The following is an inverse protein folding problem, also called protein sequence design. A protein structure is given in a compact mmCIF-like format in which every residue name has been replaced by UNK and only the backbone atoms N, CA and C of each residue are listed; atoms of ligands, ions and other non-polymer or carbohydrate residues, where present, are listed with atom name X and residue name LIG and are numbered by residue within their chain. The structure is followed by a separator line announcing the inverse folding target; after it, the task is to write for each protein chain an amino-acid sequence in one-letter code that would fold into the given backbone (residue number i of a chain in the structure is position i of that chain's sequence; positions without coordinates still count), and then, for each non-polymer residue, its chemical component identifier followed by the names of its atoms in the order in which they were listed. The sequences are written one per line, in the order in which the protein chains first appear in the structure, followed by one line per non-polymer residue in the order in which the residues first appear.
data_IF_076921459997
#
_entry.id   IF_076921459997
#
_cell.length_a   1.000
_cell.length_b   1.000
_cell.length_c   1.000
_cell.angle_alpha   90.00
_cell.angle_beta   90.00
_cell.angle_gamma   90.00
#
_symmetry.space_group_name_H-M   'P 1'
#
loop_
_entity.id
_entity.type
_entity.pdbx_description
1 polymer ?
#
# COMPACT_ATOMS: atom_id res chain seq x y z
N UNK A 1 -0.90 21.80 -9.44
CA UNK A 1 -1.35 20.93 -10.69
C UNK A 1 -2.59 21.07 -10.42
N UNK A 2 -3.98 21.29 -11.06
CA UNK A 2 -5.08 21.06 -11.08
C UNK A 2 -5.37 19.42 -10.63
N UNK A 3 -5.94 19.15 -10.20
CA UNK A 3 -6.33 17.74 -9.76
C UNK A 3 -7.20 17.28 -10.91
N UNK A 4 -7.65 15.93 -11.55
CA UNK A 4 -8.21 15.45 -12.53
C UNK A 4 -9.24 14.56 -12.10
N UNK A 5 -10.30 14.33 -12.90
CA UNK A 5 -11.11 13.39 -12.23
C UNK A 5 -11.85 12.73 -13.49
N UNK A 6 -11.20 11.64 -13.67
CA UNK A 6 -12.07 10.89 -15.30
C UNK A 6 -13.43 9.93 -14.80
N UNK A 7 -14.83 10.61 -15.43
CA UNK A 7 -15.76 9.82 -15.17
C UNK A 7 -15.92 8.46 -15.96
N UNK A 8 -16.58 7.47 -14.78
CA UNK A 8 -16.82 5.97 -15.29
C UNK A 8 -16.97 5.90 -16.14
N UNK A 9 -17.74 4.66 -16.69
CA UNK A 9 -18.02 4.40 -17.92
C UNK A 9 -20.00 4.21 -17.93
N UNK A 10 -20.50 4.22 -16.46
CA UNK A 10 -21.64 4.43 -16.43
C UNK A 10 -22.00 5.83 -16.19
N UNK A 11 -21.33 6.87 -15.97
CA UNK A 11 -21.62 8.27 -15.90
C UNK A 11 -21.23 9.15 -17.59
N UNK A 12 -20.33 7.89 -18.21
CA UNK A 12 -20.11 8.22 -19.41
C UNK A 12 -21.74 8.07 -20.34
N UNK A 13 -22.36 6.98 -19.65
CA UNK A 13 -23.02 6.49 -20.50
C UNK A 13 -24.34 7.12 -20.53
N UNK A 14 -24.23 7.49 -19.13
CA UNK A 14 -25.99 8.14 -18.76
C UNK A 14 -25.49 9.94 -19.25
N UNK A 15 -24.76 10.36 -19.37
CA UNK A 15 -24.29 11.65 -20.47
C UNK A 15 -24.46 11.87 -21.72
N UNK A 16 -24.41 10.18 -22.33
CA UNK A 16 -24.58 10.34 -23.68
C UNK A 16 -26.12 9.69 -23.82
N UNK A 17 -27.10 9.49 -23.12
CA UNK A 17 -27.90 8.83 -22.85
C UNK A 17 -29.05 10.31 -23.21
N UNK A 18 -28.66 11.33 -22.30
CA UNK A 18 -28.86 12.87 -21.74
C UNK A 18 -28.35 13.41 -23.23
N UNK A 19 -27.50 13.39 -23.85
CA UNK A 19 -27.40 13.97 -24.94
C UNK A 19 -28.40 13.65 -26.25
N UNK A 20 -28.69 12.47 -26.12
CA UNK A 20 -29.53 11.78 -27.69
C UNK A 20 -30.98 12.50 -26.86
N UNK A 21 -31.54 12.15 -25.75
CA UNK A 21 -32.94 12.87 -24.99
C UNK A 21 -32.92 14.17 -25.34
N UNK A 22 -31.92 15.13 -25.25
CA UNK A 22 -31.47 16.40 -25.92
C UNK A 22 -31.71 16.89 -27.40
N UNK A 23 -30.94 15.79 -28.01
CA UNK A 23 -30.97 16.19 -29.41
C UNK A 23 -32.40 15.96 -29.99
N UNK A 24 -33.27 14.85 -28.92
CA UNK A 24 -34.50 14.52 -29.82
C UNK A 24 -35.31 15.54 -29.54
N UNK A 25 -35.21 16.63 -28.40
CA UNK A 25 -36.08 18.09 -28.33
C UNK A 25 -36.57 17.45 -26.64
N UNK A 26 -36.33 16.40 -25.77
CA UNK A 26 -36.85 16.32 -24.55
C UNK A 26 -36.53 16.75 -23.23
N UNK A 27 -35.49 18.07 -23.78
CA UNK A 27 -34.92 19.33 -23.18
C UNK A 27 -36.02 19.65 -22.14
N UNK A 28 -36.00 20.60 -21.26
CA UNK A 28 -36.54 22.01 -20.41
C UNK A 28 -36.06 23.66 -21.54
N UNK A 29 -36.73 24.19 -21.15
CA UNK A 29 -36.41 25.47 -21.70
C UNK A 29 -35.81 26.38 -20.90
N UNK A 30 -35.48 25.96 -19.76
CA UNK A 30 -34.11 26.27 -18.87
C UNK A 30 -33.05 25.68 -18.84
N UNK A 31 -32.78 24.58 -19.88
CA UNK A 31 -31.20 24.26 -20.14
C UNK A 31 -30.31 24.65 -20.67
N UNK A 32 -29.45 25.31 -19.83
CA UNK A 32 -28.25 25.80 -20.74
C UNK A 32 -27.25 25.35 -21.17
N UNK A 33 -26.60 25.85 -22.27
CA UNK A 33 -25.98 25.34 -23.32
C UNK A 33 -24.58 25.33 -22.53
N UNK A 34 -23.99 25.29 -21.41
CA UNK A 34 -22.99 25.60 -20.84
C UNK A 34 -23.11 23.63 -20.27
N UNK A 35 -24.40 23.25 -19.70
CA UNK A 35 -25.17 22.04 -19.30
C UNK A 35 -24.65 21.00 -20.38
N UNK A 36 -25.24 21.12 -21.78
CA UNK A 36 -24.77 20.78 -22.35
C UNK A 36 -23.54 20.42 -22.94
N UNK A 37 -22.62 21.27 -23.22
CA UNK A 37 -21.30 21.29 -23.32
C UNK A 37 -20.46 20.68 -22.14
N UNK A 38 -20.72 20.79 -20.55
CA UNK A 38 -20.54 19.45 -19.82
C UNK A 38 -21.08 18.07 -20.11
N UNK A 39 -21.98 18.27 -20.35
CA UNK A 39 -22.40 16.74 -20.70
C UNK A 39 -21.65 15.99 -21.98
N UNK A 40 -21.50 16.66 -22.67
CA UNK A 40 -20.17 16.47 -23.69
C UNK A 40 -19.07 16.16 -23.29
N UNK A 41 -17.98 16.92 -22.85
CA UNK A 41 -17.17 16.27 -21.71
C UNK A 41 -17.73 15.53 -20.72
N UNK A 42 -18.28 15.27 -20.41
CA UNK A 42 -18.74 13.78 -19.74
C UNK A 42 -18.53 12.66 -19.92
N UNK A 43 -19.58 13.06 -21.27
CA UNK A 43 -19.91 11.61 -22.51
C UNK A 43 -18.49 11.31 -22.61
N UNK A 44 -17.29 11.92 -23.52
CA UNK A 44 -16.32 11.96 -24.02
C UNK A 44 -15.09 11.11 -22.86
N UNK A 45 -15.57 11.23 -21.70
CA UNK A 45 -14.73 11.13 -20.65
C UNK A 45 -13.61 11.54 -20.23
N UNK A 46 -13.29 12.68 -20.74
CA UNK A 46 -12.01 13.98 -20.38
C UNK A 46 -12.29 14.51 -19.07
N UNK A 47 -10.87 14.25 -18.88
CA UNK A 47 -10.85 14.44 -17.35
C UNK A 47 -11.57 15.95 -16.83
N UNK A 48 -12.09 16.17 -15.60
CA UNK A 48 -13.05 16.73 -14.95
C UNK A 48 -12.07 17.88 -14.02
N UNK A 49 -11.71 19.08 -13.24
CA UNK A 49 -11.23 20.04 -12.65
C UNK A 49 -12.17 19.34 -11.25
N UNK A 50 -11.28 19.75 -9.87
CA UNK A 50 -12.56 19.70 -8.57
C UNK A 50 -13.25 20.26 -8.69
N UNK A 51 -13.38 21.79 -9.12
CA UNK A 51 -14.15 22.57 -9.26
C UNK A 51 -15.70 21.92 -10.49
N UNK A 52 -15.07 21.37 -11.41
CA UNK A 52 -16.11 20.99 -12.20
C UNK A 52 -16.95 19.52 -11.72
N UNK A 53 -16.25 18.34 -10.57
CA UNK A 53 -17.15 17.77 -9.92
C UNK A 53 -18.25 18.51 -8.73
N UNK A 54 -17.23 19.07 -8.02
CA UNK A 54 -18.24 20.28 -7.31
C UNK A 54 -19.22 20.59 -7.74
N UNK A 55 -19.13 21.22 -8.70
CA UNK A 55 -20.24 21.96 -9.33
C UNK A 55 -21.79 20.50 -9.44
N UNK A 56 -21.01 19.25 -10.13
CA UNK A 56 -21.49 18.26 -10.59
C UNK A 56 -22.45 17.95 -9.06
N UNK A 57 -22.13 17.71 -8.25
CA UNK A 57 -22.20 17.51 -6.64
C UNK A 57 -23.29 18.27 -6.22
N UNK A 58 -23.21 19.62 -6.58
CA UNK A 58 -24.10 20.45 -6.07
C UNK A 58 -25.54 20.66 -6.80
N UNK A 59 -25.17 20.16 -8.38
CA UNK A 59 -26.62 19.93 -9.02
C UNK A 59 -27.33 18.91 -8.16
N UNK A 60 -26.53 17.89 -8.01
CA UNK A 60 -27.45 16.45 -7.39
C UNK A 60 -28.07 16.57 -6.44
N UNK A 61 -27.62 17.22 -5.24
CA UNK A 61 -27.72 17.85 -4.23
C UNK A 61 -28.83 18.58 -3.68
N UNK A 62 -29.21 19.35 -4.53
CA UNK A 62 -30.27 20.34 -4.52
C UNK A 62 -31.68 19.99 -5.27
N UNK A 63 -31.23 18.36 -6.14
CA UNK A 63 -32.31 17.96 -6.75
C UNK A 63 -32.67 16.21 -6.60
N UNK A 64 -31.70 16.40 -5.15
CA UNK A 64 -32.12 14.31 -4.92
C UNK A 64 -33.48 14.13 -4.32
N UNK A 65 -34.17 14.62 -3.76
CA UNK A 65 -35.92 14.96 -3.43
C UNK A 65 -36.61 14.38 -4.54
N UNK A 66 -36.12 14.98 -5.87
CA UNK A 66 -36.92 14.67 -7.20
C UNK A 66 -35.92 14.52 -8.03
N UNK A 67 -35.56 13.13 -7.80
CA UNK A 67 -34.43 12.31 -8.79
C UNK A 67 -35.83 11.54 -9.53
N UNK A 68 -35.45 11.55 -10.93
CA UNK A 68 -36.07 10.35 -11.69
C UNK A 68 -35.43 8.85 -10.70
N UNK A 69 -36.19 7.69 -11.08
CA UNK A 69 -35.97 6.61 -10.88
C UNK A 69 -35.36 5.92 -11.69
N UNK A 70 -34.19 4.71 -11.28
CA UNK A 70 -33.52 4.25 -11.80
C UNK A 70 -34.01 3.22 -12.94
N UNK A 71 -35.55 2.89 -13.29
CA UNK A 71 -36.05 1.99 -13.75
C UNK A 71 -37.43 2.36 -14.99
N UNK A 72 -37.67 3.62 -15.48
CA UNK A 72 -37.85 3.33 -16.57
C UNK A 72 -39.39 4.32 -16.71
N UNK A 73 -39.83 5.02 -15.80
CA UNK A 73 -40.37 6.35 -16.57
C UNK A 73 -39.55 7.13 -17.48
N UNK A 74 -40.42 7.37 -18.97
CA UNK A 74 -39.96 7.98 -19.73
C UNK A 74 -39.04 8.91 -20.14
N UNK A 75 -38.78 9.78 -21.44
CA UNK A 75 -37.65 10.95 -21.25
C UNK A 75 -39.16 12.50 -21.01
N UNK A 76 -38.11 12.79 -20.08
CA UNK A 76 -38.71 14.10 -19.70
C UNK A 76 -37.64 15.21 -19.59
N UNK A 77 -38.40 16.50 -19.57
CA UNK A 77 -37.06 17.52 -19.26
C UNK A 77 -36.28 17.73 -18.19
N UNK A 78 -37.15 16.73 -17.18
CA UNK A 78 -36.21 16.54 -16.02
C UNK A 78 -35.45 15.59 -15.88
N UNK A 79 -35.62 14.59 -16.92
CA UNK A 79 -35.04 12.91 -16.60
C UNK A 79 -33.55 13.66 -17.73
N UNK A 80 -33.82 14.54 -18.74
CA UNK A 80 -33.15 14.80 -19.72
C UNK A 80 -31.89 15.47 -19.10
N UNK A 81 -32.26 16.67 -18.36
CA UNK A 81 -31.25 18.06 -17.85
C UNK A 81 -30.77 16.66 -16.24
N UNK A 82 -30.98 15.63 -15.71
CA UNK A 82 -30.29 14.80 -14.77
C UNK A 82 -28.98 13.71 -15.61
N UNK A 83 -29.75 13.71 -16.70
CA UNK A 83 -28.85 12.85 -17.13
C UNK A 83 -27.49 13.28 -18.46
N UNK A 84 -28.33 14.17 -18.57
CA UNK A 84 -27.09 15.35 -19.14
C UNK A 84 -25.51 15.67 -17.94
N UNK A 85 -26.02 15.29 -16.62
CA UNK A 85 -25.03 15.47 -15.48
C UNK A 85 -24.32 13.90 -15.35
N UNK A 86 -25.01 13.06 -16.04
CA UNK A 86 -24.83 11.32 -15.46
C UNK A 86 -25.72 10.77 -14.97
N UNK A 87 -26.62 11.12 -14.55
CA UNK A 87 -27.39 10.73 -13.91
C UNK A 87 -27.10 9.86 -12.26
N UNK A 88 -28.10 8.73 -11.82
CA UNK A 88 -27.55 8.04 -10.76
C UNK A 88 -26.54 7.74 -10.30
N UNK A 89 -25.77 7.30 -11.46
CA UNK A 89 -23.89 6.98 -11.16
C UNK A 89 -23.45 8.42 -11.14
N UNK A 90 -23.72 9.16 -11.48
CA UNK A 90 -23.05 10.89 -11.61
C UNK A 90 -22.98 11.37 -10.58
N UNK A 91 -24.37 11.28 -9.73
CA UNK A 91 -24.46 11.14 -8.56
C UNK A 91 -23.68 10.82 -7.87
N UNK A 92 -23.58 9.46 -7.44
CA UNK A 92 -22.98 8.55 -6.48
C UNK A 92 -21.25 8.69 -6.93
N UNK A 93 -21.25 8.77 -8.02
CA UNK A 93 -19.47 9.64 -8.39
C UNK A 93 -19.24 10.75 -7.92
N UNK A 94 -19.96 12.10 -8.59
CA UNK A 94 -19.90 13.04 -7.16
C UNK A 94 -19.71 13.18 -6.03
N UNK A 95 -20.82 12.61 -5.67
CA UNK A 95 -20.86 12.50 -3.86
C UNK A 95 -19.54 12.08 -3.98
N UNK A 96 -18.91 10.67 -3.82
CA UNK A 96 -17.69 10.07 -3.44
C UNK A 96 -16.40 10.88 -3.56
N UNK A 97 -16.46 11.41 -4.58
CA UNK A 97 -15.48 12.59 -5.23
C UNK A 97 -15.26 13.80 -4.54
N UNK A 98 -16.36 14.38 -4.12
CA UNK A 98 -16.65 15.33 -2.95
C UNK A 98 -16.36 14.78 -1.56
N UNK A 99 -16.46 13.75 -1.23
CA UNK A 99 -16.20 13.02 -0.12
C UNK A 99 -14.48 12.89 0.55
N UNK A 100 -14.17 12.75 -0.77
CA UNK A 100 -12.46 12.09 -1.30
C UNK A 100 -12.13 13.66 -0.53
N UNK A 101 -12.50 14.94 -1.56
CA UNK A 101 -11.73 16.37 -1.23
C UNK A 101 -12.35 16.91 -0.21
N UNK A 102 -13.20 16.57 0.89
CA UNK A 102 -13.39 16.92 1.99
C UNK A 102 -12.98 16.49 3.09
N UNK A 103 -12.51 14.92 2.99
CA UNK A 103 -11.97 14.36 4.07
C UNK A 103 -10.14 15.01 4.20
N UNK A 104 -10.34 15.59 5.25
CA UNK A 104 -8.74 15.40 5.53
C UNK A 104 -8.13 14.50 5.23
N UNK A 105 -6.66 14.55 4.77
CA UNK A 105 -6.16 13.47 4.41
C UNK A 105 -5.82 12.28 5.37
N UNK A 106 -7.16 11.62 5.93
CA UNK A 106 -7.01 10.02 6.37
C UNK A 106 -6.04 9.75 5.21
N UNK A 107 -5.07 8.49 5.65
CA UNK A 107 -4.62 8.04 4.35
C UNK A 107 -5.49 6.83 4.33
N UNK A 108 -5.67 6.49 3.09
CA UNK A 108 -6.38 5.52 2.01
C UNK A 108 -6.26 3.95 2.53
N UNK A 109 -6.77 3.58 3.17
CA UNK A 109 -6.88 2.46 3.51
C UNK A 109 -8.04 1.35 2.57
N UNK A 110 -6.52 0.64 2.03
CA UNK A 110 -7.54 -0.24 1.11
C UNK A 110 -7.24 -1.93 1.49
N UNK A 111 -8.88 -2.42 1.52
CA UNK A 111 -8.47 -3.52 2.21
C UNK A 111 -8.63 -4.72 1.08
N UNK A 112 -7.97 -5.66 1.43
CA UNK A 112 -7.24 -7.13 1.08
C UNK A 112 -6.60 -8.07 1.63
N UNK A 113 -6.31 -9.67 2.09
CA UNK A 113 -6.21 -10.41 2.63
C UNK A 113 -4.87 -11.15 1.88
N UNK A 114 -4.30 -12.28 1.81
CA UNK A 114 -4.10 -13.19 3.05
C UNK A 114 -2.68 -13.38 3.21
N UNK A 115 -1.69 -14.65 3.26
CA UNK A 115 -0.73 -14.47 2.47
C UNK A 115 0.66 -14.63 3.30
N UNK A 116 0.17 -15.24 4.69
CA UNK A 116 2.09 -14.59 5.60
C UNK A 116 1.84 -13.65 6.49
N UNK A 117 1.67 -13.98 7.96
CA UNK A 117 1.57 -12.74 9.00
C UNK A 117 3.04 -13.40 9.67
N UNK A 118 3.74 -11.35 9.35
CA UNK A 118 4.38 -11.40 10.45
C UNK A 118 3.89 -9.83 11.00
N UNK A 119 3.60 -8.95 12.34
CA UNK A 119 2.78 -7.99 12.02
C UNK A 119 3.79 -6.65 11.54
N UNK A 120 3.59 -5.35 11.18
CA UNK A 120 3.83 -4.36 11.04
C UNK A 120 2.72 -3.08 10.85
N UNK A 121 3.19 -2.10 11.02
CA UNK A 121 2.53 -0.84 10.39
C UNK A 121 3.34 0.05 10.10
N UNK A 122 3.36 0.63 9.10
CA UNK A 122 3.70 1.87 8.53
C UNK A 122 3.22 3.26 9.34
N UNK A 123 3.34 4.15 9.74
CA UNK A 123 2.71 5.31 10.74
C UNK A 123 3.51 6.51 9.80
N UNK A 124 2.96 7.11 9.28
CA UNK A 124 3.55 8.56 9.21
C UNK A 124 2.74 9.42 10.67
N UNK A 125 4.29 10.15 11.24
CA UNK A 125 3.73 10.91 12.34
C UNK A 125 5.04 12.08 12.52
N UNK A 126 4.55 13.08 12.28
CA UNK A 126 5.19 14.31 12.25
C UNK A 126 5.99 14.27 11.25
N UNK A 127 6.33 13.58 9.99
CA UNK A 127 6.28 13.93 8.75
C UNK A 127 7.52 12.83 8.80
N UNK A 128 7.97 12.12 9.83
CA UNK A 128 8.66 10.57 9.68
C UNK A 128 7.58 9.32 8.97
N UNK A 129 8.57 8.31 9.04
CA UNK A 129 7.98 7.02 8.87
C UNK A 129 8.28 6.04 10.17
N UNK A 130 7.26 5.85 10.93
CA UNK A 130 7.55 4.36 11.98
C UNK A 130 7.69 2.70 10.89
N UNK A 131 8.74 2.40 11.23
CA UNK A 131 8.85 0.89 10.02
C UNK A 131 9.17 -0.38 11.07
N UNK A 132 8.44 -1.34 11.42
CA UNK A 132 8.84 -2.44 12.25
C UNK A 132 8.52 -3.68 11.58
N UNK A 133 9.76 -5.24 11.98
CA UNK A 133 9.77 -6.21 11.15
C UNK A 133 11.51 -7.02 12.15
N UNK A 134 11.57 -7.94 11.18
CA UNK A 134 12.98 -8.81 11.92
C UNK A 134 14.04 -8.05 10.61
N UNK A 135 15.00 -7.91 11.60
CA UNK A 135 16.26 -7.21 11.12
C UNK A 135 17.52 -8.04 10.74
N UNK A 136 16.42 -9.42 11.56
CA UNK A 136 17.55 -10.42 11.72
C UNK A 136 17.13 -11.97 12.19
N UNK A 137 16.75 -12.82 11.65
CA UNK A 137 16.83 -14.41 12.63
C UNK A 137 17.19 -15.69 13.04
N UNK A 138 17.02 -16.54 12.86
CA UNK A 138 17.83 -17.74 13.23
C UNK A 138 18.18 -18.86 12.27
N UNK A 139 17.43 -18.55 11.50
CA UNK A 139 17.44 -19.30 10.27
C UNK A 139 18.54 -19.42 9.29
N UNK A 140 19.24 -20.35 8.42
CA UNK A 140 20.26 -20.60 7.48
C UNK A 140 19.75 -19.31 6.32
N UNK A 141 20.74 -18.09 6.27
CA UNK A 141 20.37 -17.25 5.10
C UNK A 141 21.12 -18.13 3.91
N UNK A 142 21.12 -17.41 2.96
CA UNK A 142 21.68 -17.46 1.48
C UNK A 142 23.38 -17.65 1.61
N UNK A 143 24.24 -17.60 2.12
CA UNK A 143 25.22 -17.80 2.29
C UNK A 143 25.98 -19.29 3.05
N UNK A 144 24.81 -19.64 3.84
CA UNK A 144 24.55 -20.69 4.41
C UNK A 144 25.18 -20.88 5.74
N UNK A 145 25.29 -19.40 6.54
CA UNK A 145 25.11 -18.63 7.50
C UNK A 145 23.85 -19.07 8.30
N UNK A 146 24.21 -19.31 9.55
CA UNK A 146 23.03 -19.15 10.86
C UNK A 146 23.75 -18.81 12.09
N UNK A 147 22.55 -17.93 13.00
CA UNK A 147 22.87 -17.11 14.05
C UNK A 147 22.91 -18.20 15.77
N UNK A 148 24.00 -18.20 16.74
CA UNK A 148 23.82 -18.88 17.76
C UNK A 148 22.98 -18.16 18.18
N UNK A 149 22.12 -19.07 19.63
CA UNK A 149 20.96 -18.12 19.99
C UNK A 149 21.60 -17.74 21.66
N UNK A 150 21.19 -16.67 21.45
CA UNK A 150 21.97 -14.97 22.24
C UNK A 150 22.54 -14.57 22.03
N UNK A 151 23.60 -14.55 20.34
CA UNK A 151 24.53 -13.83 20.43
C UNK A 151 23.82 -12.21 19.95
N UNK A 152 22.72 -12.42 18.97
CA UNK A 152 21.86 -11.25 18.83
C UNK A 152 21.59 -10.42 20.32
N UNK A 153 21.15 -11.26 21.08
CA UNK A 153 20.46 -10.43 22.83
C UNK A 153 22.06 -9.90 23.11
N UNK A 154 23.04 -10.37 23.44
CA UNK A 154 24.56 -10.02 23.39
C UNK A 154 24.47 -8.89 23.11
N UNK A 155 24.67 -8.94 21.09
CA UNK A 155 25.05 -7.37 20.92
C UNK A 155 23.99 -6.11 20.78
N UNK A 156 22.79 -6.84 21.45
CA UNK A 156 21.68 -5.80 21.31
C UNK A 156 22.14 -4.02 22.11
N UNK A 157 22.40 -4.41 23.64
CA UNK A 157 22.52 -3.78 24.71
C UNK A 157 23.94 -2.83 23.79
N UNK A 158 24.99 -2.98 22.95
CA UNK A 158 25.78 -2.30 22.35
C UNK A 158 25.28 -1.35 21.21
N UNK A 159 24.50 -2.24 20.71
CA UNK A 159 23.87 -1.14 19.09
C UNK A 159 23.04 -0.22 19.60
N UNK A 160 22.20 -0.50 20.74
CA UNK A 160 21.10 0.57 21.23
C UNK A 160 21.99 1.91 22.13
N UNK A 161 23.17 1.84 21.85
CA UNK A 161 24.18 2.99 22.13
C UNK A 161 24.10 4.09 20.80
N UNK A 162 24.00 3.38 19.82
CA UNK A 162 24.04 4.18 18.79
C UNK A 162 23.07 3.60 17.63
N UNK A 163 21.66 3.55 17.76
CA UNK A 163 20.48 2.55 17.15
C UNK A 163 20.46 3.64 15.54
N UNK A 164 21.46 3.61 14.49
CA UNK A 164 21.29 4.01 13.38
C UNK A 164 21.07 3.12 12.33
N UNK A 165 20.10 3.27 11.75
CA UNK A 165 19.57 2.96 10.39
C UNK A 165 20.47 3.47 9.02
N UNK A 166 20.91 2.70 8.84
CA UNK A 166 21.64 2.84 7.60
C UNK A 166 20.96 2.60 5.96
N UNK A 167 21.34 3.18 4.88
CA UNK A 167 20.91 2.79 3.55
C UNK A 167 21.98 1.60 2.85
N UNK A 168 21.45 0.43 2.52
CA UNK A 168 22.66 -0.60 2.06
C UNK A 168 23.81 -1.06 2.73
N UNK A 169 23.93 -0.87 3.88
CA UNK A 169 25.25 -0.83 4.53
C UNK A 169 26.16 0.46 4.40
N UNK A 170 25.51 1.34 3.71
CA UNK A 170 26.67 2.67 3.80
C UNK A 170 26.24 3.75 4.79
N UNK A 171 27.22 3.45 6.03
CA UNK A 171 27.14 4.51 7.16
C UNK A 171 27.17 5.83 6.96
N UNK A 172 27.21 6.42 5.85
CA UNK A 172 27.49 7.83 5.42
C UNK A 172 25.79 8.41 4.53
N UNK A 173 25.40 6.96 4.33
CA UNK A 173 24.07 7.35 4.04
C UNK A 173 23.12 7.13 5.30
N UNK A 174 22.82 7.70 6.40
CA UNK A 174 22.03 7.04 7.14
C UNK A 174 20.49 8.12 7.13
N UNK A 175 19.41 7.10 7.44
CA UNK A 175 18.07 7.15 7.14
C UNK A 175 17.44 7.51 8.12
N UNK A 176 17.66 7.27 9.58
CA UNK A 176 16.89 7.27 10.56
C UNK A 176 17.66 6.51 11.73
N UNK A 177 16.71 6.30 12.60
CA UNK A 177 17.06 5.84 13.89
C UNK A 177 16.10 3.87 14.24
N UNK A 178 16.95 3.34 14.83
CA UNK A 178 16.13 1.90 15.73
C UNK A 178 15.27 2.98 17.02
N UNK A 179 14.34 3.25 17.32
CA UNK A 179 13.72 3.31 18.59
C UNK A 179 13.31 2.27 19.47
N UNK A 180 13.12 1.18 19.15
CA UNK A 180 12.59 -0.18 19.76
C UNK A 180 13.45 -1.24 19.07
N UNK A 181 13.87 -2.15 19.71
CA UNK A 181 14.58 -3.56 19.67
C UNK A 181 14.60 -4.49 20.62
N UNK A 182 13.90 -5.67 20.09
CA UNK A 182 13.85 -6.83 21.20
C UNK A 182 14.29 -8.29 20.33
N UNK A 183 14.74 -9.11 20.83
CA UNK A 183 14.76 -10.45 20.42
C UNK A 183 14.19 -11.23 21.15
N UNK A 184 13.13 -12.02 20.32
CA UNK A 184 12.12 -12.97 20.61
C UNK A 184 12.55 -14.60 20.23
N UNK A 185 11.79 -15.31 20.39
CA UNK A 185 12.11 -17.00 19.75
C UNK A 185 12.22 -16.86 18.18
N UNK A 186 12.07 -15.65 17.26
CA UNK A 186 11.84 -15.75 16.04
C UNK A 186 12.94 -14.62 15.47
N UNK A 187 13.60 -13.93 16.17
CA UNK A 187 14.96 -13.53 15.89
C UNK A 187 15.07 -11.98 16.55
N UNK A 188 15.70 -11.08 16.22
CA UNK A 188 15.63 -9.34 16.48
C UNK A 188 14.62 -8.49 15.41
N UNK A 189 13.74 -8.43 16.43
CA UNK A 189 12.84 -7.27 15.77
C UNK A 189 12.99 -6.19 16.40
N UNK A 190 12.89 -5.42 15.40
CA UNK A 190 13.08 -3.63 15.60
C UNK A 190 11.55 -2.87 15.22
N UNK A 191 11.57 -1.90 15.76
CA UNK A 191 10.70 -1.10 15.34
C UNK A 191 11.91 0.51 14.86
N UNK A 192 11.78 1.20 14.02
CA UNK A 192 12.90 2.20 13.10
C UNK A 192 11.77 3.74 12.46
N UNK A 193 12.41 4.75 13.25
CA UNK A 193 11.83 6.00 12.68
C UNK A 193 13.14 5.79 10.77
N UNK A 194 12.61 6.24 10.07
CA UNK A 194 12.94 6.99 8.61
C UNK A 194 12.47 8.36 9.11
N UNK A 195 13.77 8.91 9.07
CA UNK A 195 13.65 10.72 8.97
C UNK A 195 13.17 11.36 8.03
N UNK A 196 12.43 12.34 7.55
CA UNK A 196 11.84 13.16 6.36
C UNK A 196 12.93 13.97 6.39
N UNK A 197 13.08 13.57 4.66
CA UNK A 197 14.42 14.02 4.61
C UNK A 197 14.02 15.15 3.14
N UNK A 198 14.64 16.05 2.68
CA UNK A 198 14.62 17.41 2.09
C UNK A 198 14.16 17.17 0.91
N UNK A 199 12.96 17.94 0.05
CA UNK A 199 12.49 17.72 -1.50
C UNK A 199 13.40 17.69 -2.33
N UNK A 200 13.53 16.30 -3.25
CA UNK A 200 14.51 15.78 -4.18
C UNK A 200 15.77 15.71 -4.24
N UNK A 201 15.88 15.59 -2.63
CA UNK A 201 17.18 14.60 -2.33
C UNK A 201 16.89 13.52 -2.56
N UNK A 202 18.51 12.44 -2.98
CA UNK A 202 18.36 11.00 -2.98
C UNK A 202 17.56 10.32 -1.91
N UNK A 203 17.63 11.15 -0.52
CA UNK A 203 17.25 10.71 0.78
C UNK A 203 15.64 10.50 0.28
N UNK A 204 15.12 11.89 0.18
CA UNK A 204 13.36 11.36 -0.60
C UNK A 204 13.41 10.85 -1.51
N UNK A 205 14.12 9.91 -2.66
CA UNK A 205 13.70 8.85 -3.00
C UNK A 205 13.68 7.79 -2.69
N UNK A 206 14.54 7.55 -1.44
CA UNK A 206 14.76 6.44 -0.66
C UNK A 206 13.28 6.35 0.69
N UNK A 207 13.19 7.27 0.73
CA UNK A 207 12.12 7.50 1.58
C UNK A 207 10.91 7.47 0.85
N UNK A 208 10.17 7.72 -0.20
CA UNK A 208 8.94 7.48 -1.68
C UNK A 208 9.16 5.42 -1.45
N UNK A 209 10.79 5.56 -1.45
CA UNK A 209 10.25 3.48 -2.02
C UNK A 209 10.28 3.08 -0.57
N UNK A 210 10.59 3.43 0.98
CA UNK A 210 10.58 2.84 1.89
C UNK A 210 8.58 3.28 1.96
N UNK A 211 7.82 4.10 1.82
CA UNK A 211 6.37 4.52 2.35
C UNK A 211 5.46 3.69 0.64
N UNK A 212 5.91 3.60 -0.41
CA UNK A 212 5.81 2.37 -1.09
C UNK A 212 5.67 1.27 -1.00
N UNK A 213 6.50 0.43 0.00
CA UNK A 213 7.25 -0.87 0.29
C UNK A 213 7.86 -1.70 -0.66
N UNK A 214 8.57 -0.66 -1.25
CA UNK A 214 10.06 -0.84 -2.67
C UNK A 214 10.98 -1.69 -1.65
N UNK A 215 11.18 -0.80 -0.56
CA UNK A 215 12.15 -0.75 -0.17
C UNK A 215 12.02 -1.49 1.40
N UNK A 216 11.95 -2.29 1.77
CA UNK A 216 11.51 -2.88 2.82
C UNK A 216 12.34 -4.08 3.58
N UNK A 217 13.58 -4.17 3.21
CA UNK A 217 14.32 -5.00 3.65
C UNK A 217 15.27 -4.88 4.47
N UNK A 218 15.58 -5.34 6.05
CA UNK A 218 16.08 -5.48 6.72
C UNK A 218 17.80 -6.68 6.71
N UNK A 219 18.94 -5.29 6.82
CA UNK A 219 20.19 -6.59 7.10
C UNK A 219 20.81 -5.48 8.21
N UNK A 220 21.35 -6.25 8.95
CA UNK A 220 22.61 -6.55 10.21
C UNK A 220 23.75 -6.41 9.59
N UNK A 221 24.81 -5.11 10.39
CA UNK A 221 25.93 -4.81 9.91
C UNK A 221 26.76 -4.78 10.93
N UNK A 222 28.30 -5.23 11.12
CA UNK A 222 29.38 -5.26 12.08
C UNK A 222 30.15 -6.14 11.95
N UNK A 223 30.52 -6.66 12.90
CA UNK A 223 32.07 -7.83 13.10
C UNK A 223 30.90 -8.67 13.67
N UNK A 224 31.39 -10.07 13.18
CA UNK A 224 30.80 -11.08 13.22
C UNK A 224 32.33 -12.35 13.44
N UNK A 225 32.06 -12.76 14.71
CA UNK A 225 32.97 -14.20 15.01
C UNK A 225 32.30 -15.33 14.00
N UNK A 226 32.53 -16.08 13.70
CA UNK A 226 32.50 -17.02 12.78
C UNK A 226 33.37 -18.53 13.08
N UNK A 227 32.85 -19.57 13.12
CA UNK A 227 33.01 -20.89 13.63
C UNK A 227 32.00 -21.80 12.15
N UNK A 228 33.00 -22.97 11.96
CA UNK A 228 32.33 -23.87 11.62
C UNK A 228 31.80 -25.30 12.05
N UNK A 229 30.72 -25.17 12.38
CA UNK A 229 29.67 -26.23 12.34
C UNK A 229 29.19 -27.11 12.12
N UNK A 230 29.47 -28.26 11.91
CA UNK A 230 28.42 -29.44 10.78
C UNK A 230 28.48 -29.44 9.18
N UNK A 231 29.64 -28.75 8.71
CA UNK A 231 29.77 -28.17 7.77
C UNK A 231 29.11 -26.85 7.39
N UNK A 232 28.43 -26.18 8.24
CA UNK A 232 28.21 -24.58 8.38
C UNK A 232 28.51 -23.68 8.92
N UNK A 233 28.41 -22.54 8.62
CA UNK A 233 29.00 -21.36 9.00
C UNK A 233 28.45 -20.98 10.28
N UNK A 234 28.27 -21.05 11.34
CA UNK A 234 27.61 -20.12 12.86
C UNK A 234 28.54 -19.06 13.12
N UNK A 235 27.94 -18.19 13.41
CA UNK A 235 27.85 -16.77 14.05
C UNK A 235 27.56 -16.58 15.53
N UNK A 236 29.18 -17.05 16.03
CA UNK A 236 29.04 -17.04 17.52
C UNK A 236 29.19 -15.80 17.61
N UNK A 237 29.44 -14.62 17.72
CA UNK A 237 29.37 -13.32 18.34
C UNK A 237 29.34 -12.08 17.79
N UNK A 238 28.32 -11.53 17.94
CA UNK A 238 28.03 -10.17 16.83
C UNK A 238 28.54 -8.98 17.70
N UNK A 239 29.14 -8.24 16.75
CA UNK A 239 29.40 -6.84 17.57
C UNK A 239 28.27 -5.75 16.53
N UNK A 240 27.29 -5.74 16.82
CA UNK A 240 25.95 -5.08 16.33
C UNK A 240 26.43 -3.50 16.13
N UNK A 241 26.91 -3.06 14.48
CA UNK A 241 26.90 -1.77 14.37
C UNK A 241 26.25 -1.05 13.61
N UNK A 242 25.31 -1.20 13.03
CA UNK A 242 24.34 -1.06 12.16
C UNK A 242 23.32 -1.51 11.49
N UNK A 243 21.96 -1.13 11.62
CA UNK A 243 21.16 -2.17 10.76
C UNK A 243 20.55 -0.96 9.37
N UNK A 244 20.80 -1.60 7.98
CA UNK A 244 20.60 -1.19 6.96
C UNK A 244 18.67 -1.45 6.44
N UNK A 245 18.65 -0.73 5.80
CA UNK A 245 17.53 -0.72 4.56
C UNK A 245 18.11 -1.18 3.31
N UNK A 246 17.79 -2.43 2.89
CA UNK A 246 18.10 -2.84 1.61
C UNK A 246 16.82 -3.29 1.24
N UNK A 247 17.66 -2.79 -0.62
CA UNK A 247 16.46 -3.79 -1.39
C UNK A 247 16.39 -5.55 -1.50
N UNK A 248 17.46 -6.17 -1.42
CA UNK A 248 17.68 -7.49 -1.17
C UNK A 248 18.66 -8.18 -0.15
N UNK A 249 17.70 -8.47 1.30
CA UNK A 249 18.71 -9.12 2.19
C UNK A 249 19.36 -10.25 2.17
N UNK A 250 20.52 -10.51 2.19
CA UNK A 250 21.51 -12.04 2.54
C UNK A 250 20.40 -12.93 3.48
N UNK A 251 19.88 -12.72 4.61
CA UNK A 251 18.85 -13.35 4.79
C UNK A 251 17.34 -12.99 4.34
N UNK A 252 16.74 -14.21 3.48
CA UNK A 252 15.42 -13.72 3.05
C UNK A 252 14.24 -13.64 3.59
N UNK A 253 14.42 -13.83 4.65
CA UNK A 253 12.85 -13.45 5.79
C UNK A 253 13.71 -11.99 6.26
N UNK A 254 14.40 -11.52 6.38
CA UNK A 254 14.32 -10.54 6.83
C UNK A 254 13.58 -9.15 6.05
N UNK A 255 12.50 -10.02 4.73
CA UNK A 255 11.70 -8.46 4.68
C UNK A 255 11.01 -8.05 5.59
N UNK A 256 11.14 -6.89 6.17
CA UNK A 256 10.89 -5.79 7.41
C UNK A 256 9.21 -5.65 6.51
N UNK A 257 7.90 -5.48 7.28
CA UNK A 257 6.79 -5.47 6.84
C UNK A 257 6.41 -3.92 6.67
N UNK A 258 6.76 -3.59 5.66
CA UNK A 258 6.22 -2.06 5.12
C UNK A 258 4.80 -2.77 4.81
N UNK A 259 3.55 -1.81 5.48
CA UNK A 259 2.70 -1.91 5.06
C UNK A 259 1.34 -1.11 4.27
N UNK A 260 1.60 -1.50 2.93
CA UNK A 260 0.61 -1.61 2.08
C UNK A 260 -0.05 -2.96 1.53
N UNK A 261 -1.33 -3.32 1.72
CA UNK A 261 -2.03 -4.36 0.53
C UNK A 261 -1.63 -4.80 -0.36
N UNK A 262 -1.68 -5.90 -0.91
CA UNK A 262 -2.94 -6.30 -0.85
C UNK A 262 -1.96 -8.19 -1.57
N UNK A 263 -2.51 -8.73 -1.39
CA UNK A 263 -3.47 -10.19 -1.71
C UNK A 263 -3.19 -11.84 -1.67
N UNK A 264 -4.63 -12.41 -1.90
CA UNK A 264 -4.66 -13.72 -1.42
C UNK A 264 -4.37 -14.62 -2.06
N UNK A 265 -3.64 -15.69 -1.25
CA UNK A 265 -3.81 -17.37 -1.54
C UNK A 265 -4.49 -18.21 -0.46
N UNK A 266 -5.29 -19.58 -0.85
CA UNK A 266 -6.03 -19.76 0.08
C UNK A 266 -5.85 -20.64 1.40
N UNK A 267 -5.88 -21.46 2.48
CA UNK A 267 -6.21 -22.02 3.61
C UNK A 267 -4.95 -23.16 2.51
N UNK A 268 -3.69 -23.61 2.64
CA UNK A 268 -3.02 -25.46 2.49
C UNK A 268 -3.51 -25.96 3.67
N UNK A 269 -3.74 -26.88 3.42
CA UNK A 269 -4.23 -28.17 4.41
C UNK A 269 -3.27 -28.53 5.31
N UNK A 270 -3.51 -28.52 6.88
CA UNK A 270 -2.35 -29.03 7.62
C UNK A 270 -2.27 -30.42 7.29
N UNK A 271 -0.80 -30.51 6.93
CA UNK A 271 0.12 -31.48 6.29
C UNK A 271 0.28 -32.14 7.84
N UNK A 272 -0.04 -33.19 8.70
CA UNK A 272 0.11 -34.16 9.74
C UNK A 272 1.25 -34.55 9.40
N UNK A 273 2.98 -34.14 9.41
CA UNK A 273 4.06 -34.55 9.00
C UNK A 273 4.51 -35.69 9.92
N UNK A 274 3.65 -36.01 11.74
CA UNK A 274 4.16 -37.09 12.55
C UNK A 274 3.27 -38.26 11.94
N UNK A 275 3.71 -38.72 10.94
CA UNK A 275 3.13 -39.87 9.88
C UNK A 275 3.98 -39.80 9.09
N UNK A 276 5.19 -39.27 8.78
CA UNK A 276 5.65 -39.53 7.61
C UNK A 276 7.50 -40.14 8.19
N UNK A 277 7.48 -41.65 7.81
CA UNK A 277 8.78 -42.12 9.01
C UNK A 277 10.40 -42.00 8.20
N UNK A 278 9.84 -41.35 6.67
CA UNK A 278 10.90 -41.26 6.07
C UNK A 278 11.18 -39.66 4.92
N UNK A 279 12.08 -39.19 4.62
CA UNK A 279 12.28 -38.41 3.44
C UNK A 279 11.68 -38.80 2.24
N UNK A 280 11.54 -40.14 1.80
CA UNK A 280 10.82 -40.70 0.65
C UNK A 280 9.83 -40.43 0.68
N UNK A 281 8.66 -40.84 1.48
CA UNK A 281 7.42 -40.83 1.43
C UNK A 281 7.02 -39.33 1.72
N UNK A 282 7.96 -38.17 1.77
CA UNK A 282 7.32 -37.10 1.85
C UNK A 282 7.86 -36.23 0.40
N UNK A 283 8.64 -37.04 -0.79
CA UNK A 283 9.21 -36.89 -2.05
C UNK A 283 8.17 -37.00 -2.57
N UNK A 284 7.62 -38.28 -2.90
CA UNK A 284 6.68 -38.88 -3.81
C UNK A 284 4.87 -38.71 -3.40
N UNK A 285 4.87 -38.00 -2.06
CA UNK A 285 3.27 -37.04 -1.78
C UNK A 285 3.97 -35.44 -2.62
N UNK A 286 4.85 -34.91 -2.92
CA UNK A 286 4.65 -34.33 -3.84
C UNK A 286 5.03 -34.00 -5.04
N UNK A 287 5.26 -35.33 -6.04
CA UNK A 287 5.57 -35.90 -7.20
C UNK A 287 4.04 -36.18 -7.68
N UNK A 288 2.91 -36.04 -7.75
CA UNK A 288 1.86 -36.37 -7.85
C UNK A 288 1.24 -35.55 -7.78
N UNK A 289 1.50 -34.10 -8.13
CA UNK A 289 0.83 -32.84 -8.53
C UNK A 289 0.98 -32.00 -9.45
#
# INVERSE_FOLDING_TARGET
MASGHTPPQAVRSAARRGLEMYANGEGGDGLESATVARARKIASGASLTDEHVKRMYSFFERHDKTRPDDGGSGPSPWRTAWMLWGGNAGRRWAASVVKQMQAKPAGKSVEFLWGFALQGKAVEEDGDLYIEGYASDFDIDRDGEYIAPGALQKALDSYMKNPILCYHHKMSEAMGQVVEARVDGKGLWIKARVDQPEPGTEAANRFRQVAKGTLRGFSIGGFFKKAVERGRTLINEIDLVEISLTPTPVNPRTLGTVVGKALEPEAAPHLDLSALDTFEDALDLLSQR
#
